data_IF_737933039733
#
_entry.id   IF_737933039733
#
_cell.length_a   1.000
_cell.length_b   1.000
_cell.length_c   1.000
_cell.angle_alpha   90.00
_cell.angle_beta   90.00
_cell.angle_gamma   90.00
#
_symmetry.space_group_name_H-M   'P 1'
#
loop_
_entity.id
_entity.type
_entity.pdbx_description
1 polymer ?
#
# COMPACT_ATOMS: atom_id res chain seq x y z
N UNK A 1 -34.00 -10.56 -7.67
CA UNK A 1 -33.02 -10.95 -7.74
C UNK A 1 -31.94 -9.33 -7.03
N UNK A 2 -31.83 -9.67 -5.69
CA UNK A 2 -31.05 -8.41 -4.89
C UNK A 2 -29.86 -8.45 -4.85
N UNK A 3 -28.79 -8.74 -5.76
CA UNK A 3 -27.30 -8.68 -5.49
C UNK A 3 -26.83 -7.45 -5.38
N UNK A 4 -27.62 -6.35 -6.21
CA UNK A 4 -27.18 -4.77 -6.41
C UNK A 4 -26.59 -3.71 -4.82
N UNK A 5 -26.70 -4.25 -4.51
CA UNK A 5 -26.25 -3.37 -2.95
C UNK A 5 -25.10 -3.93 -2.42
N UNK A 6 -24.50 -4.82 -2.36
CA UNK A 6 -22.53 -5.37 -1.85
C UNK A 6 -22.18 -4.54 -2.90
N UNK A 7 -22.19 -4.73 -4.09
CA UNK A 7 -21.29 -4.50 -5.34
C UNK A 7 -21.08 -3.22 -5.32
N UNK A 8 -21.81 -2.42 -5.07
CA UNK A 8 -21.99 -0.47 -5.24
C UNK A 8 -21.04 -0.35 -3.68
N UNK A 9 -21.09 -0.97 -2.49
CA UNK A 9 -19.87 -0.67 -1.52
C UNK A 9 -18.62 -0.67 -1.81
N UNK A 10 -17.87 -1.84 -2.73
CA UNK A 10 -17.03 -1.91 -2.98
C UNK A 10 -16.00 -1.41 -4.05
N UNK A 11 -17.32 -0.27 -4.80
CA UNK A 11 -16.36 0.93 -5.54
C UNK A 11 -16.23 1.90 -5.34
N UNK A 12 -16.72 1.92 -4.48
CA UNK A 12 -16.65 3.52 -3.11
C UNK A 12 -15.54 3.48 -1.99
N UNK A 13 -14.67 2.20 -2.40
CA UNK A 13 -13.61 1.89 -1.24
C UNK A 13 -12.43 2.97 -2.12
N UNK A 14 -12.38 3.86 -1.53
CA UNK A 14 -11.17 4.35 -2.25
C UNK A 14 -9.95 3.57 -1.98
N UNK A 15 -9.11 3.58 -2.69
CA UNK A 15 -8.13 2.75 -3.17
C UNK A 15 -7.03 3.28 -2.12
N UNK A 16 -6.65 2.39 -1.16
CA UNK A 16 -5.44 2.24 -0.06
C UNK A 16 -3.99 2.89 -1.07
N UNK A 17 -3.93 3.70 -1.89
CA UNK A 17 -2.83 3.93 -2.29
C UNK A 17 -2.12 4.64 -1.63
N UNK A 18 -0.63 4.13 -1.15
CA UNK A 18 -0.08 5.55 -0.87
C UNK A 18 0.85 6.64 -1.53
N UNK A 19 0.33 7.70 -1.23
CA UNK A 19 0.98 9.20 -1.82
C UNK A 19 1.92 9.33 -1.07
N UNK A 20 3.00 10.17 -2.20
CA UNK A 20 4.48 11.01 -2.10
C UNK A 20 4.21 11.85 -1.37
N UNK A 21 3.24 12.62 -1.39
CA UNK A 21 3.32 14.27 -0.80
C UNK A 21 1.48 13.67 1.04
N UNK A 22 1.78 14.77 0.95
CA UNK A 22 0.77 14.92 2.44
C UNK A 22 -0.28 15.34 1.95
N UNK A 23 -1.17 14.79 2.41
CA UNK A 23 -2.90 15.53 1.93
C UNK A 23 -3.89 15.18 3.60
N UNK A 24 -4.38 16.34 3.63
CA UNK A 24 -5.37 16.00 4.67
C UNK A 24 -5.72 15.05 5.17
N UNK A 25 -6.21 14.01 3.63
CA UNK A 25 -6.52 12.60 4.55
C UNK A 25 -5.20 11.96 4.83
N UNK A 26 -4.06 11.69 4.03
CA UNK A 26 -2.86 11.08 4.54
C UNK A 26 -2.05 11.68 4.85
N UNK A 27 -1.71 11.80 6.40
CA UNK A 27 -0.81 12.96 7.03
C UNK A 27 0.39 11.92 7.91
N UNK A 28 0.22 10.74 7.64
CA UNK A 28 0.88 9.41 8.48
C UNK A 28 2.12 9.12 7.84
N UNK A 29 3.58 10.23 7.84
CA UNK A 29 4.77 8.99 7.08
C UNK A 29 4.73 7.70 7.71
N UNK A 30 5.26 6.84 6.82
CA UNK A 30 5.89 5.65 6.88
C UNK A 30 6.52 5.32 5.97
N UNK A 31 8.36 5.18 6.44
CA UNK A 31 9.36 4.70 5.61
C UNK A 31 9.31 3.38 4.49
N UNK A 32 9.27 2.99 3.38
CA UNK A 32 9.59 1.98 2.64
C UNK A 32 10.88 1.07 3.13
N UNK A 33 10.40 -0.10 4.01
CA UNK A 33 11.54 -0.88 3.89
C UNK A 33 13.20 -1.33 2.81
N UNK A 34 12.64 -0.61 1.73
CA UNK A 34 13.49 -1.41 0.38
C UNK A 34 14.12 0.02 -0.27
N UNK A 35 13.58 1.19 -0.10
CA UNK A 35 14.10 2.15 -0.98
C UNK A 35 13.97 3.20 0.49
N UNK A 36 13.51 3.20 1.52
CA UNK A 36 13.51 4.25 2.74
C UNK A 36 12.91 6.06 2.63
N UNK A 37 12.21 6.08 1.14
CA UNK A 37 11.33 6.50 0.72
C UNK A 37 10.61 6.63 1.50
N UNK A 38 9.71 8.30 2.10
CA UNK A 38 8.50 8.68 2.83
C UNK A 38 7.55 8.51 2.10
N UNK A 39 6.47 7.53 2.10
CA UNK A 39 5.04 7.78 1.63
C UNK A 39 3.79 8.10 2.71
N UNK A 40 3.11 9.06 2.72
CA UNK A 40 1.89 8.99 3.57
C UNK A 40 0.63 8.40 3.60
N UNK A 41 -0.10 8.20 4.63
CA UNK A 41 -0.77 7.46 5.17
C UNK A 41 -2.41 7.88 5.58
N UNK A 42 -3.33 7.17 5.00
CA UNK A 42 -4.49 7.63 6.21
C UNK A 42 -4.30 6.57 7.57
N UNK A 43 -4.79 7.33 8.57
CA UNK A 43 -4.86 6.55 10.11
C UNK A 43 -4.89 5.42 10.15
N UNK A 44 -6.00 4.29 9.22
CA UNK A 44 -6.60 3.03 9.25
C UNK A 44 -5.06 2.59 8.85
N UNK A 45 -4.74 2.61 7.50
CA UNK A 45 -3.62 2.02 7.23
C UNK A 45 -2.53 1.88 7.63
N UNK A 46 -2.34 3.12 8.43
CA UNK A 46 -0.77 3.17 9.43
C UNK A 46 -1.30 2.36 10.38
N UNK A 47 -2.41 2.13 11.01
CA UNK A 47 -3.03 1.15 12.40
C UNK A 47 -3.09 -0.28 11.66
N UNK A 48 -3.62 -0.80 10.25
CA UNK A 48 -2.99 -2.11 9.52
C UNK A 48 -1.52 -2.62 10.02
N UNK A 49 -0.66 -1.72 9.18
CA UNK A 49 0.64 -2.06 8.88
C UNK A 49 1.55 -1.95 10.43
N UNK A 50 0.69 -1.00 11.28
CA UNK A 50 1.42 -1.12 12.48
C UNK A 50 1.26 -2.67 13.76
N UNK A 51 -0.54 -3.73 13.23
CA UNK A 51 -0.59 -4.43 13.53
C UNK A 51 0.30 -5.68 12.82
N UNK A 52 0.15 -5.37 11.36
CA UNK A 52 1.23 -6.48 10.99
C UNK A 52 2.65 -6.77 11.40
N UNK A 53 3.03 -5.40 11.70
CA UNK A 53 4.89 -5.60 11.99
C UNK A 53 4.48 -5.61 13.46
N UNK A 54 4.08 -5.49 14.38
CA UNK A 54 3.79 -6.07 15.58
C UNK A 54 3.92 -7.32 15.53
N UNK A 55 3.00 -8.40 15.17
CA UNK A 55 3.04 -9.51 14.65
C UNK A 55 4.26 -10.38 13.94
N UNK A 56 5.11 -9.27 12.91
CA UNK A 56 5.99 -10.00 12.49
C UNK A 56 7.56 -9.54 13.18
N UNK A 57 7.41 -8.74 13.53
CA UNK A 57 8.62 -7.52 13.74
C UNK A 57 9.15 -6.85 12.97
N UNK A 58 8.66 -7.08 11.01
CA UNK A 58 9.26 -6.46 10.08
C UNK A 58 8.47 -5.85 9.16
N UNK A 59 9.15 -4.48 9.01
CA UNK A 59 8.32 -3.62 8.01
C UNK A 59 7.69 -4.00 6.83
N UNK A 60 6.33 -4.34 6.51
CA UNK A 60 5.84 -4.96 5.33
C UNK A 60 5.66 -3.75 4.23
N UNK A 61 5.75 -2.92 4.86
CA UNK A 61 5.72 -1.90 3.53
C UNK A 61 6.47 -0.85 2.44
N UNK A 62 6.38 -2.10 1.22
CA UNK A 62 7.17 -1.70 0.41
C UNK A 62 6.25 -0.50 -0.88
N UNK A 63 7.00 0.38 -1.33
CA UNK A 63 6.85 1.38 -2.35
C UNK A 63 6.34 0.77 -4.01
N UNK A 64 5.65 1.47 -4.11
CA UNK A 64 4.86 0.73 -5.54
C UNK A 64 6.37 0.79 -6.80
N UNK A 65 7.06 2.15 -6.74
CA UNK A 65 8.05 1.90 -7.44
C UNK A 65 9.12 0.77 -7.37
N UNK A 66 9.01 0.12 -6.09
CA UNK A 66 10.00 -0.97 -5.79
C UNK A 66 9.28 -2.29 -5.67
N UNK A 67 7.75 -2.59 -5.59
CA UNK A 67 6.86 -3.60 -5.96
C UNK A 67 7.01 -3.72 -7.13
N UNK A 68 7.21 -2.80 -8.45
CA UNK A 68 6.82 -3.25 -9.45
C UNK A 68 8.24 -3.63 -9.95
N UNK A 69 9.78 -3.16 -9.45
CA UNK A 69 10.78 -3.39 -9.73
C UNK A 69 10.92 -5.05 -9.23
N UNK A 70 10.37 -5.38 -8.21
CA UNK A 70 10.56 -6.95 -7.76
C UNK A 70 9.19 -7.79 -8.61
N UNK A 71 8.47 -6.88 -8.94
CA UNK A 71 7.55 -7.90 -9.88
C UNK A 71 8.32 -8.11 -11.33
N UNK A 72 8.79 -6.96 -11.85
CA UNK A 72 9.45 -7.20 -13.03
C UNK A 72 10.64 -7.90 -12.70
N UNK A 73 11.35 -8.34 -12.29
CA UNK A 73 12.25 -9.20 -11.55
C UNK A 73 11.58 -10.89 -11.33
N UNK A 74 10.71 -10.67 -10.97
CA UNK A 74 9.81 -11.74 -10.89
C UNK A 74 9.13 -12.36 -11.95
N UNK A 75 8.78 -11.88 -12.62
CA UNK A 75 8.18 -12.16 -14.52
C UNK A 75 9.60 -12.03 -15.09
N UNK A 76 10.34 -12.82 -14.78
CA UNK A 76 11.54 -12.30 -15.87
C UNK A 76 11.43 -12.00 -16.87
N UNK A 77 12.07 -10.76 -17.75
CA UNK A 77 12.18 -10.47 -18.44
C UNK A 77 13.79 -10.50 -18.82
N UNK A 78 14.06 -11.98 -18.70
CA UNK A 78 15.36 -12.09 -19.13
C UNK A 78 15.20 -12.51 -20.25
N UNK A 79 16.13 -11.72 -21.83
CA UNK A 79 15.83 -11.79 -23.03
C UNK A 79 14.71 -11.41 -23.86
N UNK A 80 15.19 -9.60 -24.04
CA UNK A 80 16.04 -9.62 -25.34
C UNK A 80 17.11 -8.52 -25.60
#
# INVERSE_FOLDING_TARGET
MTRIRAEFDADRAKPKYPTAYATAENSFPIPCSICGKDYYFDADTKNDIDRVWQQSGENPFVCPDCEDSLEDAAFGNAAQ
#
